data_IF_885559376847
#
_entry.id   IF_885559376847
#
_cell.length_a   1.000
_cell.length_b   1.000
_cell.length_c   1.000
_cell.angle_alpha   90.00
_cell.angle_beta   90.00
_cell.angle_gamma   90.00
#
_symmetry.space_group_name_H-M   'P 1'
#
loop_
_entity.id
_entity.type
_entity.pdbx_description
1 polymer ?
#
# COMPACT_ATOMS: atom_id res chain seq x y z
N UNK A 1 -9.84 -19.73 -30.94
CA UNK A 1 -8.96 -18.59 -29.74
C UNK A 1 -8.86 -19.76 -28.23
N UNK A 2 -8.46 -20.13 -28.22
CA UNK A 2 -8.44 -20.96 -26.45
C UNK A 2 -9.01 -20.24 -25.48
N UNK A 3 -10.02 -20.97 -24.86
CA UNK A 3 -11.26 -20.33 -23.86
C UNK A 3 -10.00 -20.17 -22.68
N UNK A 4 -9.83 -18.33 -22.46
CA UNK A 4 -9.05 -18.10 -21.06
C UNK A 4 -9.63 -18.72 -19.71
N UNK A 5 -8.84 -19.88 -19.07
CA UNK A 5 -9.01 -20.25 -17.94
C UNK A 5 -9.08 -19.16 -16.94
N UNK A 6 -10.36 -19.66 -15.89
CA UNK A 6 -10.89 -19.06 -14.58
C UNK A 6 -9.22 -17.94 -14.05
N UNK A 7 -8.15 -19.14 -13.58
CA UNK A 7 -7.54 -19.18 -13.02
C UNK A 7 -5.79 -18.60 -14.28
N UNK A 8 -5.48 -18.04 -14.38
CA UNK A 8 -4.16 -17.67 -14.58
C UNK A 8 -3.10 -18.01 -13.95
N UNK A 9 -2.39 -19.37 -14.18
CA UNK A 9 -0.95 -19.40 -13.06
C UNK A 9 0.30 -19.57 -14.03
N UNK A 10 1.10 -18.69 -13.39
CA UNK A 10 2.79 -19.18 -13.70
C UNK A 10 3.05 -19.93 -12.90
N UNK A 11 4.39 -20.95 -13.43
CA UNK A 11 4.73 -21.78 -12.83
C UNK A 11 6.15 -20.93 -11.85
N UNK A 12 6.88 -21.80 -11.09
CA UNK A 12 7.73 -21.23 -9.90
C UNK A 12 8.81 -21.10 -11.13
N UNK A 13 9.56 -21.39 -12.46
CA UNK A 13 10.23 -20.91 -13.08
C UNK A 13 10.41 -19.59 -13.70
N UNK A 14 8.60 -19.38 -14.19
CA UNK A 14 8.28 -17.88 -14.75
C UNK A 14 8.41 -16.56 -13.74
N UNK A 15 8.50 -16.65 -12.15
CA UNK A 15 9.17 -16.10 -11.28
C UNK A 15 10.04 -14.66 -11.57
N UNK A 16 9.29 -13.35 -11.38
CA UNK A 16 10.59 -12.55 -12.56
C UNK A 16 11.47 -12.93 -10.98
N UNK A 17 12.74 -12.43 -12.10
CA UNK A 17 14.25 -12.65 -11.42
C UNK A 17 14.19 -10.84 -10.78
N UNK A 18 13.83 -9.91 -11.24
CA UNK A 18 14.02 -8.87 -10.84
C UNK A 18 12.99 -7.87 -10.58
N UNK A 19 12.97 -6.78 -9.74
CA UNK A 19 12.12 -6.01 -9.94
C UNK A 19 12.24 -4.80 -10.63
N UNK A 20 11.10 -3.97 -10.85
CA UNK A 20 11.46 -2.74 -12.00
C UNK A 20 11.20 -1.38 -11.09
N UNK A 21 12.08 -0.87 -11.58
CA UNK A 21 12.08 1.24 -10.86
C UNK A 21 11.42 1.37 -12.00
N UNK A 22 10.60 1.94 -11.42
CA UNK A 22 9.84 3.23 -12.63
C UNK A 22 10.24 4.35 -12.74
N UNK A 23 11.37 4.72 -11.90
CA UNK A 23 11.69 6.29 -11.76
C UNK A 23 12.37 6.67 -13.13
N UNK A 24 13.33 5.35 -13.77
CA UNK A 24 14.34 5.95 -14.61
C UNK A 24 13.25 5.93 -16.28
N UNK A 25 11.86 5.72 -16.22
CA UNK A 25 10.76 5.74 -17.51
C UNK A 25 10.27 6.71 -16.98
N UNK A 26 10.43 7.62 -15.73
CA UNK A 26 9.55 9.34 -15.80
C UNK A 26 10.33 10.34 -16.56
N UNK A 27 9.96 11.18 -17.62
CA UNK A 27 10.57 12.16 -17.78
C UNK A 27 10.90 12.71 -17.26
N UNK A 28 10.23 13.53 -15.23
CA UNK A 28 11.39 13.85 -14.50
C UNK A 28 10.95 12.71 -12.79
N UNK A 29 12.05 12.42 -12.34
CA UNK A 29 11.99 11.84 -11.20
C UNK A 29 11.09 12.91 -9.83
N UNK A 30 10.64 11.94 -8.87
CA UNK A 30 10.02 13.01 -7.89
C UNK A 30 10.95 13.38 -7.20
N UNK A 31 10.16 15.01 -6.37
CA UNK A 31 11.95 15.45 -6.16
C UNK A 31 12.58 14.26 -4.92
N UNK A 32 13.36 14.73 -4.81
CA UNK A 32 14.65 14.69 -3.02
C UNK A 32 13.68 14.53 -2.06
N UNK A 33 13.98 13.54 -1.15
CA UNK A 33 13.66 14.07 0.51
C UNK A 33 14.50 15.02 0.34
N UNK A 34 13.54 16.35 1.26
CA UNK A 34 14.28 17.24 2.10
C UNK A 34 14.53 17.14 3.83
N UNK A 35 15.94 17.33 4.18
CA UNK A 35 16.03 17.09 5.79
C UNK A 35 15.35 18.31 6.26
N UNK A 36 14.14 18.15 7.41
CA UNK A 36 13.50 18.64 7.95
C UNK A 36 14.41 20.01 8.47
N UNK A 37 15.40 19.83 9.36
CA UNK A 37 16.63 20.99 9.65
C UNK A 37 17.63 21.70 8.64
N UNK A 38 17.89 21.27 7.94
CA UNK A 38 18.94 21.91 6.37
C UNK A 38 18.27 22.40 6.17
N UNK A 39 17.18 21.86 5.55
CA UNK A 39 16.38 22.35 4.24
C UNK A 39 16.36 22.42 3.33
N UNK A 40 17.99 21.27 2.66
CA UNK A 40 18.22 20.72 1.58
C UNK A 40 18.51 19.31 1.17
N UNK A 41 18.03 19.02 0.27
CA UNK A 41 18.00 17.30 -0.29
C UNK A 41 18.92 16.24 0.69
N UNK A 42 18.05 15.02 1.22
CA UNK A 42 18.63 14.02 1.90
C UNK A 42 20.06 13.63 1.33
N UNK A 43 21.13 13.47 1.91
CA UNK A 43 22.19 11.97 1.57
C UNK A 43 21.71 11.14 1.87
N UNK A 44 22.78 9.96 1.51
CA UNK A 44 22.28 8.89 2.46
C UNK A 44 22.89 8.54 3.99
N UNK A 45 23.80 9.48 3.82
CA UNK A 45 24.19 9.69 5.78
C UNK A 45 22.80 10.43 6.77
N UNK A 46 22.19 11.11 6.05
CA UNK A 46 20.92 11.13 6.78
C UNK A 46 19.80 10.60 6.94
N UNK A 47 19.61 9.34 6.01
CA UNK A 47 18.95 7.99 6.29
C UNK A 47 19.23 6.87 6.89
N UNK A 48 20.63 7.10 7.04
CA UNK A 48 21.21 5.83 7.51
C UNK A 48 20.92 5.05 9.41
N UNK A 49 20.45 6.46 10.30
CA UNK A 49 20.07 6.35 11.35
C UNK A 49 18.61 5.35 11.40
N UNK A 50 18.00 5.50 10.33
CA UNK A 50 16.73 4.72 10.36
C UNK A 50 16.37 3.87 9.58
N UNK A 51 17.18 3.82 8.35
CA UNK A 51 17.11 2.59 7.64
C UNK A 51 18.44 1.95 7.23
N UNK A 52 18.25 0.29 6.39
CA UNK A 52 19.16 -0.17 6.41
C UNK A 52 20.18 0.14 4.88
N UNK A 53 21.06 0.31 4.68
CA UNK A 53 22.05 0.67 4.09
C UNK A 53 21.13 0.00 2.18
N UNK A 54 21.37 -0.77 1.64
CA UNK A 54 20.47 -1.55 0.98
C UNK A 54 19.40 -0.92 0.40
N UNK A 55 18.52 -0.56 1.37
CA UNK A 55 16.89 -0.04 1.01
C UNK A 55 17.30 1.45 0.75
N UNK A 56 18.26 2.18 1.50
CA UNK A 56 18.88 3.59 1.24
C UNK A 56 19.29 3.75 -0.53
N UNK A 57 19.87 2.82 -0.80
CA UNK A 57 20.33 2.60 -2.39
C UNK A 57 19.43 2.44 -2.70
N UNK A 58 18.27 1.68 -2.65
CA UNK A 58 17.19 1.79 -3.60
C UNK A 58 16.22 2.79 -3.66
N UNK A 59 15.97 3.48 -2.41
CA UNK A 59 15.51 4.81 -1.95
C UNK A 59 15.69 5.51 -3.10
N UNK A 60 17.24 5.89 -2.91
CA UNK A 60 17.45 7.07 -3.59
C UNK A 60 18.02 6.55 -5.30
N UNK A 61 17.69 5.54 -5.84
CA UNK A 61 18.29 5.03 -7.44
C UNK A 61 17.37 5.59 -8.16
N UNK A 62 17.53 6.19 -9.17
CA UNK A 62 17.15 6.85 -10.50
C UNK A 62 17.41 6.56 -11.46
N UNK A 63 18.03 5.19 -11.78
CA UNK A 63 18.96 5.13 -12.68
C UNK A 63 18.71 3.92 -13.32
N UNK A 64 19.06 2.17 -12.68
CA UNK A 64 18.96 1.31 -12.82
C UNK A 64 17.51 0.54 -12.99
N UNK A 65 16.39 0.31 -14.51
CA UNK A 65 15.27 0.13 -14.53
C UNK A 65 15.02 -1.25 -13.67
N UNK A 66 15.76 -2.10 -14.07
CA UNK A 66 15.97 -3.23 -13.19
C UNK A 66 16.79 -4.01 -11.89
N UNK A 67 16.15 -4.29 -10.45
CA UNK A 67 17.11 -4.49 -9.71
C UNK A 67 16.55 -5.88 -9.05
N UNK A 68 18.19 -6.57 -9.53
CA UNK A 68 17.56 -8.43 -9.16
C UNK A 68 17.43 -9.33 -7.61
N UNK A 69 16.02 -9.52 -7.86
CA UNK A 69 15.93 -10.40 -6.94
C UNK A 69 16.42 -11.71 -5.95
N UNK A 70 17.36 -11.38 -4.60
CA UNK A 70 18.64 -11.93 -4.41
C UNK A 70 17.68 -13.21 -4.08
N UNK A 71 18.16 -14.76 -4.55
CA UNK A 71 18.08 -15.88 -4.53
C UNK A 71 17.31 -16.31 -3.56
N UNK A 72 17.55 -15.57 -2.26
CA UNK A 72 16.83 -16.41 -0.68
C UNK A 72 15.61 -15.80 -0.57
N UNK A 73 15.49 -14.26 -1.07
CA UNK A 73 14.28 -13.86 -1.13
C UNK A 73 13.69 -14.47 -2.41
N UNK A 74 13.46 -14.79 -3.76
CA UNK A 74 13.10 -15.94 -4.87
C UNK A 74 12.20 -17.33 -3.81
N UNK A 75 13.10 -17.92 -2.82
CA UNK A 75 13.04 -19.16 -2.46
C UNK A 75 12.00 -19.08 -1.38
N UNK A 76 11.58 -17.87 -0.53
CA UNK A 76 10.79 -17.36 0.47
C UNK A 76 9.41 -17.02 -0.57
N UNK A 77 9.56 -16.58 -1.66
CA UNK A 77 8.27 -16.37 -3.00
C UNK A 77 8.00 -16.81 -3.13
N UNK A 78 8.57 -18.27 -3.29
CA UNK A 78 7.95 -19.53 -4.24
C UNK A 78 7.14 -20.27 -2.62
N UNK A 79 7.20 -19.84 -1.79
CA UNK A 79 6.01 -20.64 -0.69
C UNK A 79 4.66 -20.20 -0.98
N UNK A 80 4.58 -18.33 -1.54
CA UNK A 80 3.37 -18.20 -1.97
C UNK A 80 2.69 -17.31 -3.25
N UNK A 81 4.15 -17.26 -4.57
CA UNK A 81 4.23 -16.82 -5.45
C UNK A 81 4.41 -17.98 -6.04
N UNK A 82 4.33 -17.77 -7.56
CA UNK A 82 2.80 -16.69 -8.32
C UNK A 82 1.93 -16.47 -7.37
N UNK A 83 1.23 -14.97 -6.98
CA UNK A 83 0.45 -15.45 -6.81
C UNK A 83 -1.31 -15.32 -8.22
N UNK A 84 -2.12 -15.60 -8.08
CA UNK A 84 -3.21 -16.09 -8.69
C UNK A 84 -3.64 -14.69 -9.44
N UNK A 85 -3.76 -14.89 -10.99
CA UNK A 85 -4.39 -13.53 -11.81
C UNK A 85 -5.64 -14.32 -12.35
N UNK A 86 -6.89 -14.07 -11.93
CA UNK A 86 -7.98 -14.44 -11.98
C UNK A 86 -9.52 -13.62 -13.17
N UNK A 87 -9.89 -14.53 -14.22
CA UNK A 87 -11.03 -13.84 -14.81
C UNK A 87 -12.15 -13.52 -13.82
N UNK A 88 -12.67 -13.23 -13.46
CA UNK A 88 -13.69 -12.25 -12.75
C UNK A 88 -15.07 -12.92 -13.69
N UNK A 89 -15.82 -14.43 -14.67
CA UNK A 89 -16.77 -14.59 -15.20
C UNK A 89 -17.83 -14.47 -14.55
N UNK A 90 -17.86 -15.02 -13.49
CA UNK A 90 -19.19 -14.63 -12.73
C UNK A 90 -19.45 -13.13 -12.40
N UNK A 91 -18.91 -12.47 -12.07
CA UNK A 91 -18.90 -11.10 -12.02
C UNK A 91 -19.17 -10.31 -13.28
N UNK A 92 -18.87 -10.47 -14.38
CA UNK A 92 -19.11 -9.80 -15.68
C UNK A 92 -20.33 -10.45 -16.24
N UNK A 93 -20.88 -11.46 -16.14
CA UNK A 93 -22.17 -11.96 -16.13
C UNK A 93 -23.25 -11.48 -15.05
N UNK A 94 -22.87 -11.65 -14.00
CA UNK A 94 -24.28 -10.81 -12.84
C UNK A 94 -24.33 -9.37 -13.14
N UNK A 95 -23.01 -8.66 -13.87
CA UNK A 95 -23.24 -6.96 -14.18
C UNK A 95 -23.57 -6.91 -15.63
N UNK A 96 -23.21 -8.43 -16.10
CA UNK A 96 -24.77 -8.00 -18.06
C UNK A 96 -23.19 -7.21 -18.39
N UNK A 97 -22.23 -7.22 -18.55
CA UNK A 97 -21.27 -6.51 -19.10
C UNK A 97 -20.59 -7.35 -20.83
N UNK A 98 -20.26 -6.66 -21.34
CA UNK A 98 -19.34 -6.54 -22.60
C UNK A 98 -17.64 -6.95 -21.80
N UNK A 99 -17.56 -6.09 -21.25
CA UNK A 99 -15.63 -5.91 -20.46
C UNK A 99 -15.33 -7.52 -20.04
N UNK A 100 -14.39 -7.57 -20.33
CA UNK A 100 -13.13 -8.40 -19.84
C UNK A 100 -12.59 -8.27 -18.04
N UNK A 101 -13.35 -8.88 -17.01
CA UNK A 101 -12.44 -8.48 -15.99
C UNK A 101 -11.85 -9.28 -15.14
N UNK A 102 -10.59 -9.00 -14.82
CA UNK A 102 -9.31 -9.78 -14.02
C UNK A 102 -9.20 -8.88 -12.68
N UNK A 103 -8.70 -9.93 -11.80
CA UNK A 103 -8.01 -9.54 -10.93
C UNK A 103 -6.90 -10.16 -9.88
N UNK A 104 -5.93 -9.82 -10.02
CA UNK A 104 -4.52 -10.09 -9.14
C UNK A 104 -4.82 -10.19 -7.92
N UNK A 105 -5.01 -11.47 -7.06
CA UNK A 105 -4.92 -11.57 -6.02
C UNK A 105 -3.48 -11.86 -5.02
N UNK A 106 -3.57 -11.11 -4.43
CA UNK A 106 -2.20 -10.82 -3.46
C UNK A 106 -2.71 -11.43 -2.15
N UNK A 107 -4.22 -11.85 -1.57
CA UNK A 107 -4.05 -11.99 -0.20
C UNK A 107 -4.37 -13.64 -0.34
N UNK A 108 -3.66 -14.40 -0.56
CA UNK A 108 -3.64 -16.23 -0.76
C UNK A 108 -2.43 -16.02 0.12
N UNK A 109 -1.36 -15.83 0.44
CA UNK A 109 -0.49 -16.08 1.44
C UNK A 109 -1.19 -16.04 2.85
N UNK A 110 -0.45 -16.37 3.87
CA UNK A 110 -0.55 -16.56 5.17
C UNK A 110 -0.82 -14.83 6.14
N UNK A 111 -0.16 -13.93 5.85
CA UNK A 111 -0.23 -12.35 6.19
C UNK A 111 -1.52 -12.10 5.81
N UNK A 112 -2.38 -12.32 4.58
CA UNK A 112 -3.17 -12.16 4.05
C UNK A 112 -3.24 -10.99 2.93
N UNK A 113 -1.78 -10.14 2.72
CA UNK A 113 -2.00 -9.28 1.44
C UNK A 113 -0.96 -9.07 1.35
N UNK A 114 -0.67 -8.37 0.39
CA UNK A 114 0.45 -7.89 -0.98
C UNK A 114 1.72 -7.23 0.26
N UNK A 115 1.46 -6.67 1.16
CA UNK A 115 2.65 -6.47 2.03
C UNK A 115 3.67 -7.33 2.26
N UNK A 116 3.82 -8.54 1.70
CA UNK A 116 4.65 -9.63 2.17
C UNK A 116 5.43 -9.22 1.33
N UNK A 117 5.23 -8.94 0.31
CA UNK A 117 6.11 -8.72 -0.80
C UNK A 117 7.46 -7.95 -0.49
N UNK A 118 7.07 -6.68 0.36
CA UNK A 118 8.13 -5.89 0.82
C UNK A 118 9.02 -6.10 1.99
N UNK A 119 7.90 -6.77 2.76
CA UNK A 119 8.67 -7.60 4.56
C UNK A 119 9.64 -8.18 4.64
N UNK A 120 9.40 -9.45 3.29
CA UNK A 120 10.74 -10.05 2.95
C UNK A 120 12.21 -9.57 2.43
N UNK A 121 11.65 -8.42 1.39
CA UNK A 121 13.07 -7.89 1.03
C UNK A 121 13.35 -6.96 2.06
N UNK A 122 12.85 -6.31 2.41
CA UNK A 122 13.34 -5.41 3.75
C UNK A 122 14.05 -6.55 5.14
N UNK A 123 13.41 -7.26 5.34
CA UNK A 123 14.13 -8.08 6.46
C UNK A 123 14.96 -8.82 6.07
N UNK A 124 15.59 -9.24 4.96
CA UNK A 124 16.47 -9.51 4.11
C UNK A 124 17.82 -9.04 4.19
N UNK A 125 17.58 -7.35 3.86
CA UNK A 125 18.53 -6.52 3.48
C UNK A 125 18.96 -6.63 5.19
N UNK A 126 17.97 -6.06 6.11
CA UNK A 126 18.63 -6.10 7.79
C UNK A 126 19.37 -7.14 7.81
N UNK A 127 19.06 -8.28 7.73
CA UNK A 127 19.76 -9.85 7.90
C UNK A 127 21.60 -9.65 7.71
N UNK A 128 21.18 -8.92 6.43
CA UNK A 128 22.41 -8.86 5.74
C UNK A 128 23.40 -8.35 6.27
N UNK A 129 22.68 -6.76 6.33
CA UNK A 129 23.33 -5.85 6.71
C UNK A 129 23.99 -6.46 8.73
N UNK A 130 23.37 -7.66 9.34
CA UNK A 130 23.68 -8.07 10.24
C UNK A 130 22.69 -7.02 11.90
N UNK A 131 21.42 -6.67 11.18
CA UNK A 131 20.83 -6.15 12.19
C UNK A 131 19.94 -7.03 12.82
N UNK A 132 19.68 -6.85 14.36
CA UNK A 132 19.14 -7.75 15.29
C UNK A 132 17.81 -7.54 15.70
N UNK A 133 17.32 -6.45 15.54
CA UNK A 133 15.85 -6.09 15.40
C UNK A 133 15.85 -4.60 14.28
N UNK A 134 14.22 -5.67 14.50
CA UNK A 134 13.51 -4.28 13.58
C UNK A 134 12.43 -3.12 14.51
N UNK A 135 11.96 -2.37 14.18
CA UNK A 135 10.80 -1.67 14.37
C UNK A 135 10.07 -1.13 13.20
N UNK A 136 8.25 -0.95 13.88
CA UNK A 136 7.76 -0.71 12.18
C UNK A 136 6.27 0.25 13.37
N UNK A 137 5.70 0.74 12.81
CA UNK A 137 4.48 0.98 12.85
C UNK A 137 3.06 -0.50 12.07
N UNK A 138 2.27 -0.23 12.62
CA UNK A 138 0.86 -1.01 11.93
C UNK A 138 -0.42 -0.21 12.20
N UNK A 139 -0.84 0.41 11.24
CA UNK A 139 -2.81 1.03 11.26
C UNK A 139 -3.46 -0.39 11.46
N UNK A 140 -4.32 -1.12 10.69
CA UNK A 140 -4.62 -2.15 10.72
C UNK A 140 -4.40 -3.83 11.20
N UNK A 141 -3.23 -3.40 11.67
CA UNK A 141 -2.49 -4.97 11.32
C UNK A 141 -1.89 -5.68 10.08
N UNK A 142 -1.88 -5.12 8.92
CA UNK A 142 -1.58 -5.80 7.57
C UNK A 142 0.18 -6.33 7.52
N UNK A 143 0.73 -4.61 7.91
CA UNK A 143 1.81 -4.41 7.69
C UNK A 143 2.68 -5.11 8.64
N UNK A 144 2.29 -5.11 9.89
CA UNK A 144 2.81 -5.83 11.49
C UNK A 144 2.42 -7.18 11.18
N UNK A 145 1.27 -8.22 10.76
CA UNK A 145 1.11 -9.06 10.31
C UNK A 145 2.31 -9.71 8.68
N UNK A 146 3.06 -9.21 8.05
CA UNK A 146 3.78 -9.52 6.78
C UNK A 146 5.19 -9.77 7.61
N UNK A 147 5.66 -8.46 8.31
CA UNK A 147 6.72 -7.83 9.07
C UNK A 147 7.14 -9.22 9.84
N UNK A 148 5.98 -9.57 10.87
CA UNK A 148 6.05 -10.49 11.63
C UNK A 148 6.08 -12.14 11.09
N UNK A 149 6.06 -12.27 9.89
CA UNK A 149 6.13 -13.73 9.16
C UNK A 149 8.05 -13.64 8.73
N UNK A 150 7.96 -12.77 8.32
CA UNK A 150 9.56 -12.59 7.31
C UNK A 150 10.39 -12.38 8.94
N UNK A 151 10.27 -11.64 9.69
CA UNK A 151 11.43 -11.47 11.01
C UNK A 151 11.29 -12.81 11.50
N UNK A 152 10.46 -13.88 11.43
CA UNK A 152 9.81 -14.88 12.33
C UNK A 152 11.06 -15.96 11.66
N UNK A 153 10.59 -15.81 9.96
CA UNK A 153 11.68 -16.90 8.85
C UNK A 153 13.21 -16.32 9.18
N UNK A 154 13.44 -15.45 9.01
CA UNK A 154 14.74 -15.20 8.92
C UNK A 154 15.68 -14.71 10.69
N UNK A 155 14.88 -14.64 11.36
CA UNK A 155 15.61 -15.36 13.09
C UNK A 155 15.62 -13.50 13.52
N UNK A 156 15.15 -12.15 13.12
CA UNK A 156 15.00 -11.21 13.58
C UNK A 156 14.43 -10.34 14.59
N UNK A 157 14.19 -10.34 15.87
CA UNK A 157 13.37 -9.85 16.82
C UNK A 157 12.67 -8.57 15.79
N UNK A 158 11.51 -8.49 16.51
CA UNK A 158 10.39 -7.23 15.88
C UNK A 158 9.76 -6.91 16.88
N UNK A 159 9.67 -5.36 17.21
CA UNK A 159 8.83 -4.46 18.28
C UNK A 159 7.77 -4.00 16.86
N UNK A 160 6.46 -4.19 17.03
CA UNK A 160 5.49 -3.27 16.14
C UNK A 160 4.96 -2.90 17.17
N UNK A 161 4.66 -0.96 16.89
CA UNK A 161 3.93 -0.13 17.17
C UNK A 161 2.53 -0.08 16.59
N UNK A 162 1.16 -0.76 17.02
CA UNK A 162 -0.19 -0.75 16.38
C UNK A 162 -1.06 0.26 16.82
N UNK A 163 -1.93 1.05 15.43
CA UNK A 163 -3.04 2.00 16.51
C UNK A 163 -3.73 1.21 17.47
N UNK A 164 -3.45 1.81 18.60
CA UNK A 164 -4.45 1.56 19.32
C UNK A 164 -6.04 1.04 19.37
N UNK A 165 -6.43 2.09 18.54
CA UNK A 165 -8.01 1.52 18.43
C UNK A 165 -8.77 0.29 17.50
N UNK A 166 -7.15 0.49 16.77
CA UNK A 166 -6.89 -1.17 15.57
C UNK A 166 -6.52 -1.64 16.13
N UNK A 167 -6.11 -2.04 16.98
CA UNK A 167 -5.31 -2.82 18.07
C UNK A 167 -6.51 -3.31 19.17
N UNK A 168 -7.90 -3.02 19.44
CA UNK A 168 -8.65 -3.37 20.28
C UNK A 168 -9.41 -3.93 19.14
N UNK A 169 -9.64 -3.44 18.31
CA UNK A 169 -10.83 -3.73 16.88
C UNK A 169 -11.07 -5.11 16.43
N UNK A 170 -9.41 -5.54 16.29
CA UNK A 170 -8.49 -6.43 15.44
C UNK A 170 -8.12 -7.54 16.19
N UNK A 171 -7.80 -7.99 17.67
CA UNK A 171 -7.48 -8.82 18.94
C UNK A 171 -6.66 -10.44 17.56
N UNK A 172 -7.00 -10.74 17.16
CA UNK A 172 -6.75 -11.65 16.17
C UNK A 172 -5.27 -11.36 15.37
N UNK A 173 -5.34 -10.20 14.44
CA UNK A 173 -4.04 -9.22 14.16
C UNK A 173 -3.25 -9.47 14.83
N UNK A 174 -3.42 -8.85 16.30
CA UNK A 174 -2.21 -8.82 17.36
C UNK A 174 -1.94 -10.66 17.71
N UNK A 175 -2.51 -11.46 17.77
CA UNK A 175 -2.29 -12.70 18.26
C UNK A 175 -1.72 -13.45 16.71
N UNK A 176 -1.51 -13.34 15.55
CA UNK A 176 -1.18 -13.61 14.57
C UNK A 176 0.18 -13.46 14.38
N UNK A 177 0.50 -11.96 14.81
CA UNK A 177 2.04 -11.11 14.62
C UNK A 177 2.46 -11.94 16.07
N UNK A 178 1.98 -11.90 17.45
CA UNK A 178 2.73 -12.54 18.81
C UNK A 178 3.18 -14.02 18.38
N UNK A 179 2.38 -14.94 17.79
CA UNK A 179 2.42 -16.13 17.10
C UNK A 179 4.29 -15.99 16.37
N UNK A 180 4.18 -15.26 15.37
CA UNK A 180 5.20 -15.20 14.60
C UNK A 180 6.57 -14.98 15.68
N UNK A 181 6.61 -14.44 17.02
CA UNK A 181 7.25 -13.89 17.91
C UNK A 181 7.71 -12.14 17.67
N UNK A 182 6.39 -12.04 17.07
CA UNK A 182 6.33 -10.09 17.36
C UNK A 182 6.47 -9.56 18.59
N UNK A 183 6.70 -8.94 19.19
CA UNK A 183 6.34 -7.75 20.30
C UNK A 183 5.13 -7.01 19.76
N UNK A 184 3.83 -6.68 19.76
CA UNK A 184 2.66 -5.67 19.62
C UNK A 184 2.85 -4.83 20.95
N UNK A 185 2.78 -3.61 19.99
CA UNK A 185 2.74 -2.50 21.18
C UNK A 185 1.33 -1.08 20.61
N UNK A 186 0.33 -1.69 22.15
CA UNK A 186 -0.73 -0.28 21.45
C UNK A 186 -0.15 1.26 21.18
N UNK A 187 -0.28 2.04 20.28
CA UNK A 187 0.42 3.15 20.06
C UNK A 187 -0.89 4.23 20.14
N UNK A 188 -0.30 5.48 20.96
CA UNK A 188 0.58 6.28 21.65
C UNK A 188 0.23 5.02 22.88
N UNK A 189 1.74 4.79 23.36
CA UNK A 189 2.17 4.36 24.54
C UNK A 189 3.34 4.68 25.69
N UNK A 190 2.94 3.96 26.66
CA UNK A 190 4.33 5.00 27.84
C UNK A 190 5.10 4.19 28.01
N UNK A 191 5.72 3.78 26.51
CA UNK A 191 6.97 3.28 26.61
C UNK A 191 8.02 4.26 25.59
N UNK A 192 7.53 4.99 24.90
CA UNK A 192 8.57 6.22 24.44
C UNK A 192 8.35 7.35 24.91
N UNK A 193 9.21 8.05 24.49
CA UNK A 193 9.07 9.54 25.12
C UNK A 193 7.96 10.61 24.22
N UNK A 194 7.86 10.00 22.91
CA UNK A 194 6.82 10.67 22.07
C UNK A 194 5.58 10.00 21.98
N UNK A 195 5.89 9.00 23.08
CA UNK A 195 3.98 8.17 23.10
C UNK A 195 3.66 8.81 24.33
N UNK A 196 4.37 9.14 25.14
CA UNK A 196 3.97 9.74 26.68
C UNK A 196 3.75 11.16 26.26
N UNK A 197 4.46 12.25 25.82
CA UNK A 197 4.19 13.59 25.34
C UNK A 197 2.75 13.31 24.09
N UNK A 198 2.39 12.56 23.46
CA UNK A 198 0.80 12.34 22.85
C UNK A 198 -0.16 11.99 23.72
N UNK A 199 0.10 11.17 24.63
CA UNK A 199 -1.35 10.74 25.61
C UNK A 199 -1.20 11.94 26.85
N UNK A 200 0.28 12.33 27.12
CA UNK A 200 -0.13 13.72 28.07
C UNK A 200 -1.19 15.66 27.42
N UNK A 201 -0.93 15.42 26.31
CA UNK A 201 -1.82 16.34 25.36
C UNK A 201 -2.88 15.74 25.09
N UNK A 202 -3.43 14.26 24.54
CA UNK A 202 -4.76 13.99 24.41
C UNK A 202 -4.72 12.37 25.05
N UNK A 203 -5.18 12.55 26.07
CA UNK A 203 -5.15 11.41 27.18
C UNK A 203 -6.36 10.04 26.66
N UNK A 204 -7.53 10.87 25.93
CA UNK A 204 -8.31 10.13 25.46
C UNK A 204 -8.35 9.75 23.70
N UNK A 205 -7.22 9.56 23.17
CA UNK A 205 -6.61 9.79 21.98
C UNK A 205 -6.87 7.67 21.59
N UNK A 206 -7.65 7.74 20.44
CA UNK A 206 -6.88 6.27 20.15
C UNK A 206 -5.73 6.05 18.74
N UNK A 207 -5.13 6.85 19.19
CA UNK A 207 -3.84 6.78 18.32
C UNK A 207 -4.09 6.97 16.47
N UNK A 208 -2.83 6.97 16.08
CA UNK A 208 -2.83 7.52 14.62
C UNK A 208 -1.56 6.52 13.85
N UNK A 209 -1.45 6.29 12.79
CA UNK A 209 -0.86 6.09 11.85
C UNK A 209 0.95 6.90 12.06
N UNK A 210 0.15 7.94 11.71
CA UNK A 210 1.69 9.09 12.21
C UNK A 210 2.50 8.77 13.52
N UNK A 211 1.32 8.66 14.54
CA UNK A 211 1.95 8.38 16.22
C UNK A 211 3.02 6.99 16.09
N UNK A 212 2.17 5.92 15.79
CA UNK A 212 2.79 4.75 15.39
C UNK A 212 4.14 4.95 14.67
N UNK A 213 4.55 5.60 13.62
CA UNK A 213 5.62 5.76 13.03
C UNK A 213 6.44 6.49 13.75
N UNK A 214 6.19 7.81 14.56
CA UNK A 214 6.79 8.15 15.68
C UNK A 214 7.72 7.37 16.63
N UNK A 215 7.06 6.58 16.95
CA UNK A 215 7.37 5.73 18.51
C UNK A 215 8.31 4.87 17.68
N UNK A 216 7.55 4.34 16.63
CA UNK A 216 8.94 2.90 16.21
C UNK A 216 10.28 3.69 15.88
N UNK A 217 10.61 5.22 15.14
CA UNK A 217 11.69 5.89 14.99
C UNK A 217 12.23 5.81 15.98
N UNK A 218 11.33 6.69 17.20
CA UNK A 218 12.29 6.89 18.45
C UNK A 218 12.95 5.72 18.85
N UNK A 219 12.24 4.22 19.28
CA UNK A 219 13.44 3.26 19.45
C UNK A 219 14.35 2.79 18.14
N UNK A 220 13.85 3.08 16.49
CA UNK A 220 14.95 2.40 15.88
C UNK A 220 16.60 3.14 16.15
N UNK A 221 16.09 4.64 16.49
CA UNK A 221 17.39 5.67 16.61
C UNK A 221 18.14 5.42 17.74
N UNK A 222 17.65 4.84 18.98
CA UNK A 222 17.66 4.78 20.45
C UNK A 222 18.15 3.21 21.03
N UNK A 223 18.27 2.56 19.64
CA UNK A 223 18.82 1.04 20.07
C UNK A 223 19.69 0.48 19.17
N UNK A 224 20.74 0.06 19.67
CA UNK A 224 22.25 -0.24 18.88
C UNK A 224 21.47 -1.38 18.01
N UNK A 225 21.91 -1.96 17.16
CA UNK A 225 22.16 -2.70 15.66
C UNK A 225 20.17 -2.87 15.11
N UNK A 226 19.78 -1.45 14.92
CA UNK A 226 18.27 -1.58 14.94
C UNK A 226 17.74 -0.63 13.81
N UNK A 227 16.82 -1.00 13.14
CA UNK A 227 16.38 0.11 12.21
C UNK A 227 14.62 0.21 12.12
N UNK A 228 14.22 1.28 11.94
CA UNK A 228 12.91 1.39 11.41
C UNK A 228 12.65 0.16 9.69
N UNK A 229 11.36 0.02 9.66
CA UNK A 229 11.13 -0.74 8.15
C UNK A 229 10.22 -0.30 8.03
N UNK A 230 9.45 -0.44 6.87
CA UNK A 230 8.21 1.28 6.23
C UNK A 230 7.28 -0.03 5.34
N UNK A 231 6.17 -0.58 5.60
CA UNK A 231 5.25 -0.72 4.66
C UNK A 231 4.67 -0.06 3.31
N UNK A 232 4.75 0.67 3.09
CA UNK A 232 4.06 1.73 1.90
C UNK A 232 4.77 2.91 1.76
N UNK A 233 4.38 4.11 0.72
CA UNK A 233 5.12 5.24 0.49
C UNK A 233 6.66 5.55 -0.29
N UNK A 234 7.32 4.82 0.26
CA UNK A 234 8.62 4.95 -0.24
C UNK A 234 9.19 4.33 -1.46
N UNK A 235 10.17 4.48 -2.30
CA UNK A 235 10.40 4.00 -3.53
C UNK A 235 10.89 3.04 -3.47
N UNK A 236 11.44 2.26 -2.53
CA UNK A 236 11.93 0.82 -2.90
C UNK A 236 10.80 -0.31 -2.20
N UNK A 237 9.63 0.65 -1.37
CA UNK A 237 8.71 -0.55 -1.11
C UNK A 237 8.46 -0.50 -2.51
N UNK A 238 7.68 0.61 -3.34
CA UNK A 238 7.01 0.49 -4.80
C UNK A 238 7.80 -0.68 -5.67
N UNK A 239 9.02 -0.60 -5.69
CA UNK A 239 9.94 -1.15 -5.82
C UNK A 239 9.77 -2.54 -5.90
N UNK A 240 9.68 -2.94 -4.67
CA UNK A 240 9.40 -4.16 -3.98
C UNK A 240 8.45 -5.08 -4.84
N UNK A 241 7.53 -3.97 -4.89
CA UNK A 241 5.51 -4.62 -5.28
C UNK A 241 6.01 -4.66 -6.79
N UNK A 242 6.71 -4.14 -7.36
CA UNK A 242 6.57 -4.57 -8.75
C UNK A 242 6.34 -6.08 -9.19
N UNK A 243 6.82 -7.02 -8.28
CA UNK A 243 6.55 -8.20 -8.70
C UNK A 243 5.04 -8.58 -8.87
N UNK A 244 4.09 -7.41 -8.61
CA UNK A 244 2.44 -7.73 -8.89
C UNK A 244 2.16 -7.52 -10.30
N UNK A 245 2.62 -6.22 -10.27
CA UNK A 245 2.52 -5.92 -11.69
C UNK A 245 3.44 -6.86 -13.15
N UNK A 246 4.45 -7.21 -12.73
CA UNK A 246 5.59 -8.28 -13.52
C UNK A 246 4.72 -9.60 -14.01
N UNK A 247 3.75 -10.17 -12.60
CA UNK A 247 3.70 -11.15 -12.90
C UNK A 247 2.30 -10.93 -13.44
N UNK A 248 1.41 -10.23 -13.11
CA UNK A 248 0.33 -9.58 -14.21
C UNK A 248 0.43 -9.88 -15.44
N UNK A 249 1.28 -8.89 -16.13
CA UNK A 249 1.58 -8.86 -17.34
C UNK A 249 2.17 -9.68 -17.83
N UNK A 250 2.99 -10.69 -17.32
CA UNK A 250 3.50 -12.09 -17.55
C UNK A 250 2.12 -13.08 -17.94
N UNK A 251 1.26 -13.06 -16.78
CA UNK A 251 -0.12 -13.87 -17.09
C UNK A 251 -0.63 -13.47 -18.23
N UNK A 252 -0.91 -12.34 -18.58
CA UNK A 252 -2.06 -11.68 -19.04
C UNK A 252 -1.31 -11.81 -20.95
N UNK A 253 0.10 -11.73 -21.08
CA UNK A 253 1.08 -12.07 -22.42
C UNK A 253 0.68 -13.40 -22.60
N UNK A 254 0.52 -14.16 -22.05
CA UNK A 254 0.39 -15.75 -22.28
C UNK A 254 -1.06 -16.31 -22.99
N UNK A 255 -1.77 -15.29 -22.94
CA UNK A 255 -3.06 -15.64 -23.26
C UNK A 255 -2.92 -14.23 -23.98
N UNK A 256 -2.16 -13.32 -24.59
CA UNK A 256 -2.73 -12.08 -25.69
C UNK A 256 -3.32 -11.36 -25.74
N UNK A 257 -3.25 -11.13 -23.76
CA UNK A 257 -4.73 -9.92 -23.54
C UNK A 257 -3.93 -8.87 -22.91
N UNK A 258 -4.22 -7.57 -23.54
CA UNK A 258 -4.01 -6.09 -22.96
C UNK A 258 -4.96 -5.66 -22.61
N UNK A 259 -4.35 -5.13 -21.23
CA UNK A 259 -5.56 -3.87 -20.64
C UNK A 259 -6.04 -2.96 -21.29
N UNK A 260 -6.81 -2.35 -21.43
CA UNK A 260 -7.73 -0.97 -21.44
C UNK A 260 -8.01 0.10 -19.97
N UNK A 261 -8.08 -0.78 -18.92
CA UNK A 261 -7.90 0.10 -17.64
C UNK A 261 -7.65 -1.00 -16.83
N UNK A 262 -6.53 -0.14 -16.11
CA UNK A 262 -5.89 -0.85 -14.72
C UNK A 262 -6.08 -0.23 -13.60
N UNK A 263 -7.20 -0.85 -12.38
CA UNK A 263 -7.22 -0.03 -11.30
C UNK A 263 -6.45 -0.51 -9.75
N UNK A 264 -6.30 0.12 -8.85
CA UNK A 264 -6.18 -0.23 -7.66
C UNK A 264 -6.22 0.53 -6.48
N UNK A 265 -6.36 0.41 -4.91
CA UNK A 265 -6.32 1.16 -4.01
C UNK A 265 -5.19 1.51 -3.70
N UNK A 266 -5.55 3.00 -3.43
CA UNK A 266 -4.61 3.79 -3.09
C UNK A 266 -4.12 4.45 -1.52
N UNK A 267 -3.93 4.17 -0.65
CA UNK A 267 -3.07 4.63 0.97
C UNK A 267 -1.91 5.02 0.76
N UNK A 268 -1.14 4.79 1.20
CA UNK A 268 0.07 5.28 1.13
C UNK A 268 0.71 4.89 -0.83
N UNK A 269 -0.07 4.18 -1.74
CA UNK A 269 0.07 3.85 -3.16
C UNK A 269 0.72 2.45 -3.14
N UNK A 270 1.51 1.90 -2.51
CA UNK A 270 2.43 0.60 -3.31
C UNK A 270 2.16 -0.26 -3.41
N UNK A 271 0.96 -0.70 -3.16
CA UNK A 271 0.01 -1.99 -4.05
C UNK A 271 -0.26 -0.98 -5.67
N UNK A 272 -0.59 0.10 -5.76
CA UNK A 272 -0.93 0.34 -7.21
C UNK A 272 0.00 0.67 -7.91
N UNK A 273 1.27 1.40 -6.96
CA UNK A 273 2.88 1.84 -7.39
C UNK A 273 3.40 0.59 -8.41
N UNK A 274 3.12 -0.69 -7.09
CA UNK A 274 3.66 -2.18 -7.91
C UNK A 274 2.81 -2.72 -8.88
N UNK A 275 1.76 -2.64 -9.19
CA UNK A 275 1.11 -3.20 -9.90
C UNK A 275 0.80 -2.53 -11.59
N UNK A 276 1.09 -1.38 -11.38
CA UNK A 276 1.08 -0.42 -12.41
C UNK A 276 2.30 -0.42 -13.31
N UNK A 277 3.31 -0.50 -12.33
CA UNK A 277 4.53 -0.81 -12.77
C UNK A 277 4.70 -0.97 -14.46
N UNK A 278 5.01 -1.88 -14.64
CA UNK A 278 5.48 -2.81 -15.90
C UNK A 278 4.59 -2.05 -17.06
N UNK A 279 3.09 -1.69 -16.71
CA UNK A 279 2.28 -1.38 -17.97
C UNK A 279 2.62 0.37 -18.22
N UNK A 280 3.25 0.55 -16.54
CA UNK A 280 3.40 2.78 -16.48
C UNK A 280 4.68 3.05 -16.84
N UNK A 281 5.41 1.81 -17.23
CA UNK A 281 6.89 1.73 -18.15
C UNK A 281 6.08 1.98 -19.32
N UNK A 282 5.62 0.80 -20.30
CA UNK A 282 5.32 0.73 -21.61
C UNK A 282 4.68 2.30 -22.20
N UNK A 283 4.01 2.94 -20.99
CA UNK A 283 2.89 4.04 -21.29
C UNK A 283 4.27 4.96 -21.36
N UNK A 284 4.66 4.85 -20.37
CA UNK A 284 5.80 6.17 -20.62
C UNK A 284 7.02 6.20 -21.79
N UNK A 285 6.88 5.15 -22.07
CA UNK A 285 8.04 4.77 -23.16
C UNK A 285 6.84 4.84 -25.33
N UNK A 286 5.73 5.04 -24.64
CA UNK A 286 5.07 5.23 -25.77
C UNK A 286 4.60 4.15 -26.63
N UNK A 287 4.31 3.01 -25.93
CA UNK A 287 4.19 1.84 -26.15
C UNK A 287 2.67 1.41 -25.88
N UNK A 288 1.90 2.12 -25.00
CA UNK A 288 0.50 1.75 -24.78
C UNK A 288 -0.32 3.12 -24.66
N UNK A 289 -1.46 2.93 -24.36
CA UNK A 289 -2.51 3.95 -23.95
C UNK A 289 -2.97 3.68 -22.71
N UNK A 290 -3.11 2.63 -21.95
CA UNK A 290 -3.73 2.61 -20.75
C UNK A 290 -4.11 3.15 -19.94
N UNK A 291 -5.49 3.13 -19.59
CA UNK A 291 -6.52 4.04 -18.14
C UNK A 291 -5.57 3.73 -16.90
N UNK A 292 -5.33 4.39 -16.40
CA UNK A 292 -5.33 3.85 -14.65
C UNK A 292 -5.48 4.91 -13.94
N UNK A 293 -6.69 3.87 -12.98
CA UNK A 293 -7.17 4.73 -11.78
C UNK A 293 -6.44 4.10 -10.66
N UNK A 294 -6.52 5.15 -9.81
CA UNK A 294 -6.25 5.26 -8.29
C UNK A 294 -7.34 5.41 -7.62
N UNK A 295 -7.76 4.38 -6.86
CA UNK A 295 -8.95 5.02 -5.87
C UNK A 295 -8.76 4.77 -4.19
N UNK A 296 -9.35 5.83 -3.97
CA UNK A 296 -8.97 6.09 -2.68
C UNK A 296 -10.04 6.19 -1.54
N UNK A 297 -10.28 5.94 -0.29
CA UNK A 297 -11.30 6.16 0.58
C UNK A 297 -11.81 7.70 0.51
N UNK A 298 -13.08 8.07 0.28
CA UNK A 298 -13.76 9.50 0.24
C UNK A 298 -13.12 9.85 1.88
N UNK A 299 -12.84 9.19 2.86
CA UNK A 299 -12.57 9.79 4.21
C UNK A 299 -11.73 9.98 4.64
N UNK A 300 -10.54 10.05 3.32
CA UNK A 300 -9.27 10.10 3.43
C UNK A 300 -8.76 10.45 1.96
N UNK A 301 -9.14 11.48 1.32
CA UNK A 301 -8.89 11.80 -0.04
C UNK A 301 -7.36 12.42 -0.70
N UNK A 302 -6.56 11.91 -0.38
CA UNK A 302 -5.04 12.80 -0.66
C UNK A 302 -5.08 13.07 -1.64
N UNK A 303 -4.95 12.15 -2.69
CA UNK A 303 -5.09 12.16 -4.62
C UNK A 303 -6.13 13.13 -4.84
N UNK A 304 -7.68 12.79 -3.97
CA UNK A 304 -8.67 14.02 -5.08
C UNK A 304 -8.75 15.37 -4.54
N UNK A 305 -8.64 15.28 -3.01
CA UNK A 305 -8.81 16.69 -2.52
C UNK A 305 -7.32 17.15 -1.42
N UNK A 306 -6.53 16.74 -1.87
CA UNK A 306 -5.02 17.00 -1.01
C UNK A 306 -4.05 17.93 -1.94
N UNK A 307 -3.14 18.27 -1.42
CA UNK A 307 -2.27 19.43 -1.93
C UNK A 307 -1.10 18.94 -2.34
N UNK A 308 -0.30 18.91 -3.37
CA UNK A 308 0.86 18.83 -3.82
C UNK A 308 2.17 19.16 -3.22
N UNK A 309 2.73 19.42 -2.07
CA UNK A 309 3.19 19.86 -1.41
C UNK A 309 4.42 18.99 -0.45
N UNK A 310 5.58 19.42 -0.19
CA UNK A 310 6.72 18.73 1.24
C UNK A 310 5.57 18.51 2.30
N UNK A 311 5.28 17.41 2.90
CA UNK A 311 4.93 17.10 3.80
C UNK A 311 5.98 16.45 4.66
N UNK A 312 5.70 15.89 6.37
CA UNK A 312 6.00 14.92 6.55
C UNK A 312 5.39 13.83 6.99
N UNK A 313 6.27 12.38 6.86
CA UNK A 313 5.68 11.17 6.96
C UNK A 313 5.06 10.80 8.12
N UNK A 314 5.33 11.64 9.41
CA UNK A 314 4.97 11.41 10.18
C UNK A 314 3.88 12.67 11.18
N UNK A 315 3.23 12.19 11.99
CA UNK A 315 2.68 13.66 13.21
C UNK A 315 3.58 13.88 13.92
N UNK A 316 4.41 13.29 14.43
CA UNK A 316 5.31 14.07 15.06
C UNK A 316 6.75 14.81 14.54
N UNK A 317 6.56 14.85 13.27
CA UNK A 317 7.58 15.78 12.46
C UNK A 317 8.93 15.21 12.80
N UNK A 318 9.27 13.92 12.52
CA UNK A 318 10.47 13.58 12.55
C UNK A 318 11.08 13.39 11.44
N UNK A 319 10.35 13.02 10.65
CA UNK A 319 11.31 12.46 8.94
C UNK A 319 11.17 13.14 8.09
N UNK A 320 12.33 13.05 7.06
CA UNK A 320 12.59 13.60 5.94
C UNK A 320 11.13 14.61 5.20
N UNK A 321 10.78 15.18 4.82
CA UNK A 321 9.68 16.10 3.92
C UNK A 321 9.93 15.29 2.56
N UNK A 322 9.05 15.23 2.15
CA UNK A 322 8.14 14.46 1.20
C UNK A 322 7.74 15.11 -0.32
N UNK A 323 8.15 15.55 -1.32
CA UNK A 323 6.82 16.21 -2.07
C UNK A 323 5.99 15.27 -2.28
N UNK A 324 4.62 15.38 -1.87
CA UNK A 324 3.85 14.44 -2.09
C UNK A 324 1.98 14.78 -2.13
N UNK A 325 1.08 14.55 -2.83
CA UNK A 325 -0.42 14.51 -2.67
C UNK A 325 -0.70 14.24 -1.25
N UNK A 326 -1.08 15.34 -0.17
CA UNK A 326 -1.30 15.67 1.45
C UNK A 326 -2.54 16.07 1.81
N UNK A 327 -3.36 15.71 2.61
CA UNK A 327 -4.13 16.07 3.77
C UNK A 327 -3.58 17.28 4.93
N UNK A 328 -2.08 16.93 4.60
CA UNK A 328 -1.53 17.64 5.54
C UNK A 328 -1.24 16.21 7.17
N UNK A 329 0.08 16.52 7.99
CA UNK A 329 0.72 15.52 8.59
C UNK A 329 -0.54 15.43 9.99
N UNK A 330 -0.88 16.48 10.19
CA UNK A 330 -1.47 16.80 11.25
C UNK A 330 -3.29 16.13 10.91
N UNK A 331 -3.82 15.88 9.51
CA UNK A 331 -4.64 15.01 9.56
C UNK A 331 -5.09 14.22 10.10
N UNK A 332 -6.48 14.02 10.73
CA UNK A 332 -6.60 12.90 11.28
C UNK A 332 -7.79 12.00 10.78
N UNK A 333 -7.38 11.16 10.08
CA UNK A 333 -8.64 10.25 9.04
C UNK A 333 -10.11 9.88 9.92
N UNK A 334 -10.99 9.68 10.10
CA UNK A 334 -11.64 8.94 10.45
C UNK A 334 -11.66 7.60 10.55
N UNK A 335 -12.25 6.76 11.53
CA UNK A 335 -11.80 5.66 12.14
C UNK A 335 -13.25 4.84 11.09
N UNK A 336 -12.84 4.60 9.61
CA UNK A 336 -13.30 3.86 8.98
C UNK A 336 -12.73 2.62 8.94
N UNK A 337 -13.33 1.30 7.70
CA UNK A 337 -13.01 -0.19 8.37
C UNK A 337 -11.76 -0.68 7.12
N UNK A 338 -11.61 0.45 6.49
CA UNK A 338 -10.24 0.42 5.56
C UNK A 338 -8.93 0.71 5.91
N UNK A 339 -8.45 0.52 6.86
CA UNK A 339 -7.47 0.96 8.07
C UNK A 339 -5.89 1.35 7.07
N UNK A 340 -5.83 0.11 6.20
CA UNK A 340 -4.51 0.63 5.20
C UNK A 340 -4.80 1.54 3.89
N UNK A 341 -5.76 1.91 4.13
CA UNK A 341 -5.91 3.38 3.29
C UNK A 341 -5.97 4.72 3.74
N UNK A 342 -5.89 4.23 5.44
CA UNK A 342 -5.98 6.08 6.31
C UNK A 342 -4.72 6.84 6.34
N UNK A 343 -3.98 6.98 5.42
CA UNK A 343 -2.74 7.45 5.82
C UNK A 343 -3.02 9.42 5.02
N UNK A 344 -2.31 10.31 5.42
CA UNK A 344 -2.98 11.66 5.26
C UNK A 344 -2.12 11.65 3.84
N UNK A 345 -0.69 10.84 3.42
CA UNK A 345 0.15 11.07 2.41
C UNK A 345 -0.12 10.39 1.54
N UNK A 346 0.66 10.64 0.31
CA UNK A 346 0.16 9.23 -0.60
C UNK A 346 2.20 8.77 -1.43
N UNK A 347 2.63 8.11 -1.97
CA UNK A 347 3.54 7.91 -2.61
C UNK A 347 4.02 9.05 -3.59
N UNK A 348 5.49 9.40 -3.12
CA UNK A 348 6.21 10.53 -4.28
C UNK A 348 6.14 10.22 -5.54
N UNK A 349 6.21 8.92 -5.81
CA UNK A 349 6.12 8.22 -7.40
C UNK A 349 4.56 8.62 -7.45
N UNK A 350 3.68 7.88 -7.22
CA UNK A 350 2.33 8.16 -7.28
C UNK A 350 1.56 9.43 -7.54
N UNK A 351 2.09 10.07 -6.38
CA UNK A 351 1.95 11.67 -6.47
C UNK A 351 2.36 12.19 -7.77
N UNK A 352 3.30 11.88 -8.01
CA UNK A 352 4.40 12.74 -9.64
C UNK A 352 3.70 12.06 -10.96
N UNK A 353 3.22 10.76 -11.01
CA UNK A 353 2.38 10.18 -11.86
C UNK A 353 1.25 11.01 -12.19
N UNK A 354 0.27 11.05 -10.88
CA UNK A 354 -0.93 11.58 -10.70
C UNK A 354 -0.74 12.99 -11.31
N UNK A 355 0.21 13.74 -10.70
CA UNK A 355 0.34 15.26 -11.35
C UNK A 355 0.80 15.02 -12.41
N UNK A 356 1.43 14.97 -12.80
CA UNK A 356 1.66 14.88 -14.36
C UNK A 356 0.63 14.02 -15.40
N UNK A 357 -0.37 14.00 -14.82
CA UNK A 357 -1.24 13.69 -15.21
C UNK A 357 -1.45 12.14 -16.21
N UNK A 358 -0.83 11.19 -15.77
CA UNK A 358 -0.65 9.93 -16.03
C UNK A 358 -1.81 9.27 -15.38
N UNK A 359 -2.25 9.62 -14.79
CA UNK A 359 -3.67 8.47 -14.14
C UNK A 359 -4.67 9.22 -13.32
N UNK A 360 -5.51 8.22 -13.46
CA UNK A 360 -6.81 9.27 -12.58
C UNK A 360 -7.38 8.92 -11.23
N UNK A 361 -7.65 9.68 -10.88
CA UNK A 361 -7.88 9.21 -9.18
C UNK A 361 -9.58 9.63 -8.76
N UNK A 362 -9.76 8.66 -8.39
CA UNK A 362 -11.17 8.51 -7.61
C UNK A 362 -11.81 8.40 -5.94
N UNK A 363 -12.31 8.88 -5.44
CA UNK A 363 -12.52 8.57 -3.95
C UNK A 363 -14.15 8.17 -4.18
N UNK A 364 -13.98 6.70 -2.86
CA UNK A 364 -15.34 6.20 -3.07
C UNK A 364 -15.27 6.32 -1.34
N UNK A 365 -16.94 6.21 -1.34
CA UNK A 365 -17.87 6.07 0.11
C UNK A 365 -18.01 4.60 0.58
N UNK A 366 -17.40 4.07 2.14
CA UNK A 366 -17.09 3.15 2.51
C UNK A 366 -18.80 2.16 2.15
N UNK A 367 -19.66 2.65 2.27
CA UNK A 367 -20.90 1.82 1.86
C UNK A 367 -21.12 1.18 0.75
N UNK A 368 -21.05 2.19 -0.38
CA UNK A 368 -20.49 1.68 -1.85
C UNK A 368 -19.37 0.45 -1.85
N UNK A 369 -18.00 0.82 -1.03
CA UNK A 369 -17.45 0.05 -1.04
C UNK A 369 -17.34 -1.58 -0.53
N UNK A 370 -18.33 -1.70 0.57
CA UNK A 370 -18.88 -3.11 0.93
C UNK A 370 -20.51 -3.90 0.27
N UNK A 371 -20.62 -2.61 -0.07
CA UNK A 371 -22.10 -2.86 -1.48
C UNK A 371 -21.20 -4.02 -2.60
N UNK A 372 -19.98 -3.31 -3.29
CA UNK A 372 -19.47 -3.92 -4.56
C UNK A 372 -18.46 -4.84 -3.66
N UNK A 373 -18.09 -5.09 -2.52
CA UNK A 373 -17.38 -6.41 -1.61
C UNK A 373 -18.53 -7.42 -1.37
N UNK A 374 -19.63 -7.34 -0.88
CA UNK A 374 -20.49 -8.07 -0.70
C UNK A 374 -20.99 -8.81 -2.24
N UNK A 375 -21.39 -8.21 -3.22
CA UNK A 375 -21.32 -8.73 -4.89
C UNK A 375 -20.59 -9.35 -5.50
N UNK A 376 -19.28 -8.95 -5.10
CA UNK A 376 -17.81 -9.72 -5.67
C UNK A 376 -18.02 -11.01 -4.60
N UNK A 377 -18.06 -11.34 -3.40
CA UNK A 377 -17.53 -11.99 -2.42
C UNK A 377 -18.61 -13.03 -3.36
N UNK A 378 -20.43 -12.97 -3.21
CA UNK A 378 -20.96 -13.56 -3.88
C UNK A 378 -20.46 -14.12 -4.89
N UNK A 379 -20.02 -13.55 -6.55
CA UNK A 379 -20.03 -13.79 -7.59
C UNK A 379 -18.62 -14.56 -7.52
N UNK A 380 -17.71 -14.26 -7.01
CA UNK A 380 -16.26 -15.11 -7.46
C UNK A 380 -15.78 -16.24 -5.75
N UNK A 381 -16.76 -16.00 -5.11
CA UNK A 381 -16.61 -16.79 -4.00
C UNK A 381 -15.31 -16.22 -2.87
N UNK A 382 -14.98 -15.04 -3.13
CA UNK A 382 -13.62 -14.45 -2.44
C UNK A 382 -14.16 -13.42 -1.59
N UNK A 383 -13.76 -13.67 -0.40
CA UNK A 383 -14.30 -12.37 0.76
C UNK A 383 -12.74 -11.04 0.38
N UNK A 384 -13.11 -10.25 0.09
CA UNK A 384 -11.86 -9.30 -0.04
C UNK A 384 -11.78 -8.49 1.19
N UNK A 385 -10.62 -8.24 0.96
CA UNK A 385 -10.14 -6.94 2.24
C UNK A 385 -11.01 -5.64 1.96
N UNK A 386 -11.63 -4.68 2.89
CA UNK A 386 -12.15 -3.58 1.80
C UNK A 386 -11.37 -3.08 1.73
N UNK A 387 -10.06 -2.40 1.95
CA UNK A 387 -8.96 -1.80 1.16
C UNK A 387 -9.25 -2.30 -0.34
N UNK A 388 -9.08 -3.41 -0.54
CA UNK A 388 -9.08 -3.61 -2.10
C UNK A 388 -10.51 -3.89 -2.86
N UNK A 389 -11.82 -3.10 -2.10
CA UNK A 389 -12.83 -3.51 -2.20
C UNK A 389 -13.06 -1.59 -3.07
N UNK A 390 -12.42 -0.67 -2.74
CA UNK A 390 -12.23 0.46 -3.30
C UNK A 390 -12.30 0.42 -5.07
N UNK A 391 -11.05 -0.54 -4.89
CA UNK A 391 -10.75 -1.13 -6.91
C UNK A 391 -12.17 -1.78 -7.38
N UNK A 392 -12.41 -2.94 -6.82
CA UNK A 392 -13.56 -3.91 -6.94
C UNK A 392 -14.57 -2.78 -7.43
N UNK A 393 -15.35 -1.68 -6.84
CA UNK A 393 -16.65 -1.12 -7.19
C UNK A 393 -16.24 -0.04 -7.80
N UNK A 394 -14.85 0.81 -8.24
CA UNK A 394 -14.76 1.22 -9.64
C UNK A 394 -14.02 0.41 -10.92
N UNK A 395 -13.79 -0.85 -10.49
CA UNK A 395 -14.04 -1.79 -11.99
C UNK A 395 -15.43 -1.86 -12.56
N UNK A 396 -16.39 -2.82 -11.49
CA UNK A 396 -17.83 -2.72 -11.80
C UNK A 396 -18.40 -1.82 -12.52
N UNK A 397 -18.30 -0.20 -11.89
CA UNK A 397 -18.59 1.37 -12.38
C UNK A 397 -17.67 1.22 -13.71
N UNK A 398 -16.54 1.00 -14.46
CA UNK A 398 -16.06 1.03 -15.67
C UNK A 398 -17.21 -0.11 -16.55
N UNK A 399 -17.42 -1.52 -15.75
CA UNK A 399 -17.75 -2.80 -16.52
C UNK A 399 -19.25 -2.10 -16.29
N UNK A 400 -19.85 -1.21 -15.74
CA UNK A 400 -21.41 -1.17 -16.00
C UNK A 400 -21.49 -0.02 -17.33
N UNK A 401 -20.19 1.18 -17.39
CA UNK A 401 -20.45 1.80 -18.65
C UNK A 401 -19.86 1.16 -19.63
N UNK A 402 -19.21 0.18 -19.70
CA UNK A 402 -18.94 -0.73 -21.20
C UNK A 402 -20.55 -1.46 -21.51
N UNK A 403 -21.23 -1.48 -20.50
CA UNK A 403 -22.62 -2.25 -20.33
C UNK A 403 -23.49 -0.97 -21.41
N UNK A 404 -23.46 0.17 -20.39
CA UNK A 404 -24.13 1.19 -20.96
C UNK A 404 -23.65 1.48 -22.64
N UNK A 405 -22.46 1.66 -23.18
CA UNK A 405 -21.89 2.23 -24.25
C UNK A 405 -21.98 1.02 -25.22
N UNK A 406 -21.79 -0.51 -24.99
CA UNK A 406 -21.71 -1.55 -25.30
C UNK A 406 -20.08 -1.42 -26.06
N UNK A 407 -19.04 -1.00 -25.28
CA UNK A 407 -17.92 -0.43 -25.47
C UNK A 407 -17.32 -2.16 -25.16
N UNK A 408 -16.55 -2.66 -25.38
CA UNK A 408 -15.64 -4.17 -25.26
C UNK A 408 -14.41 -3.51 -24.50
N UNK A 409 -14.04 -3.66 -22.82
CA UNK A 409 -12.76 -2.84 -22.56
C UNK A 409 -12.38 -4.29 -21.57
N UNK A 410 -11.08 -4.12 -21.67
CA UNK A 410 -10.61 -5.01 -20.53
C UNK A 410 -10.16 -4.67 -18.89
N UNK A 411 -10.33 -5.03 -17.78
CA UNK A 411 -10.12 -3.85 -16.97
C UNK A 411 -9.33 -5.11 -16.03
N UNK A 412 -8.26 -4.21 -15.58
CA UNK A 412 -7.45 -5.36 -14.65
C UNK A 412 -7.65 -4.66 -12.93
N UNK A 413 -8.11 -5.14 -12.29
CA UNK A 413 -7.39 -4.57 -10.93
C UNK A 413 -6.60 -5.38 -9.56
N UNK A 414 -6.43 -4.75 -8.46
CA UNK A 414 -5.65 -5.03 -7.79
C UNK A 414 -6.41 -5.80 -6.41
N UNK A 415 -6.45 -6.56 -6.63
CA UNK A 415 -7.32 -7.22 -5.20
C UNK A 415 -6.18 -7.83 -4.29
N UNK A 416 -5.69 -6.72 -3.10
CA UNK A 416 -4.24 -6.59 -2.84
C UNK A 416 -4.25 -7.40 -1.23
N UNK A 417 -5.49 -7.93 -0.68
CA UNK A 417 -5.59 -8.54 0.27
C UNK A 417 -6.95 -9.32 0.80
N UNK A 418 -7.02 -10.28 1.76
CA UNK A 418 -8.25 -11.01 2.34
C UNK A 418 -8.83 -10.22 3.34
N UNK A 419 -10.42 -10.38 3.18
CA UNK A 419 -11.23 -9.73 4.02
C UNK A 419 -11.33 -10.69 5.25
N UNK A 420 -10.95 -11.92 5.77
CA UNK A 420 -11.24 -12.67 6.89
C UNK A 420 -10.82 -12.00 8.16
N UNK A 421 -9.66 -11.02 8.30
CA UNK A 421 -9.56 -10.33 9.28
C UNK A 421 -10.29 -8.88 10.07
N UNK A 422 -11.50 -8.76 8.95
CA UNK A 422 -11.94 -7.75 8.50
C UNK A 422 -13.78 -8.26 9.00
N UNK A 423 -14.09 -9.22 9.68
CA UNK A 423 -15.70 -9.83 9.88
C UNK A 423 -16.45 -9.11 10.51
N UNK A 424 -15.83 -7.89 11.49
CA UNK A 424 -16.70 -7.09 12.23
C UNK A 424 -16.95 -5.81 11.02
N UNK A 425 -16.16 -5.48 9.96
CA UNK A 425 -16.70 -4.23 9.18
C UNK A 425 -18.03 -5.18 8.30
N UNK A 426 -17.91 -6.33 7.87
CA UNK A 426 -19.00 -7.12 7.47
C UNK A 426 -19.95 -7.27 7.67
N UNK A 427 -19.93 -7.42 9.40
CA UNK A 427 -20.74 -7.39 10.16
C UNK A 427 -21.76 -6.45 10.24
N UNK A 428 -21.17 -4.78 10.52
CA UNK A 428 -21.65 -3.81 10.39
C UNK A 428 -22.24 -3.49 9.30
N UNK A 429 -21.58 -3.64 8.27
CA UNK A 429 -22.54 -3.52 6.70
C UNK A 429 -23.56 -4.56 7.18
N UNK A 430 -23.79 -5.87 7.20
CA UNK A 430 -24.80 -6.37 7.06
C UNK A 430 -26.16 -6.25 7.79
N UNK A 431 -25.45 -5.90 8.67
CA UNK A 431 -26.32 -4.79 9.88
C UNK A 431 -27.23 -3.42 9.66
N UNK A 432 -26.50 -2.85 8.61
CA UNK A 432 -27.06 -1.47 8.07
C UNK A 432 -26.53 -0.45 9.66
N UNK A 433 -25.21 -0.60 10.39
CA UNK A 433 -24.78 0.12 11.16
C UNK A 433 -23.20 0.88 10.62
N UNK A 434 -23.09 0.61 9.48
CA UNK A 434 -22.02 1.39 8.79
C UNK A 434 -22.54 2.83 8.43
N UNK A 435 -21.44 3.51 8.37
CA UNK A 435 -22.09 4.89 8.42
C UNK A 435 -20.89 5.51 7.29
N UNK A 436 -20.98 6.59 6.43
CA UNK A 436 -20.15 7.28 5.45
C UNK A 436 -19.66 8.23 6.29
N UNK A 437 -18.30 8.95 5.96
CA UNK A 437 -17.89 9.77 6.25
C UNK A 437 -16.79 10.73 5.65
N UNK A 438 -17.84 11.96 5.32
CA UNK A 438 -16.23 12.83 4.11
C UNK A 438 -15.87 13.73 4.67
N UNK A 439 -14.41 13.82 4.80
CA UNK A 439 -14.03 15.18 5.36
C UNK A 439 -14.53 16.56 4.75
N UNK A 440 -15.02 17.24 5.64
CA UNK A 440 -15.47 18.65 4.98
C UNK A 440 -14.03 19.58 4.54
N UNK A 441 -14.28 20.91 4.06
CA UNK A 441 -13.72 21.93 3.66
C UNK A 441 -12.83 22.29 5.01
N UNK A 442 -13.39 23.08 5.78
CA UNK A 442 -12.78 23.03 7.50
C UNK A 442 -11.74 22.14 7.47
N UNK A 443 -12.50 20.79 8.38
CA UNK A 443 -11.29 19.53 8.48
C UNK A 443 -10.36 19.01 7.59
N UNK A 444 -10.00 19.75 6.06
CA UNK A 444 -9.33 19.60 5.51
C UNK A 444 -8.16 21.38 5.44
N UNK A 445 -8.65 22.07 5.69
CA UNK A 445 -7.86 23.22 5.78
C UNK A 445 -7.33 22.92 6.88
N UNK A 446 -7.38 22.14 8.08
CA UNK A 446 -7.14 22.37 9.25
C UNK A 446 -5.77 21.17 9.50
N UNK A 447 -5.86 20.25 8.92
CA UNK A 447 -4.80 19.41 8.32
C UNK A 447 -3.80 20.04 7.34
N UNK A 448 -4.09 20.92 6.14
CA UNK A 448 -3.06 21.85 5.03
C UNK A 448 -2.44 22.95 6.17
N UNK A 449 -3.03 23.38 7.24
CA UNK A 449 -2.51 24.47 8.61
C UNK A 449 -0.86 23.64 8.96
N UNK A 450 -1.01 22.93 9.11
CA UNK A 450 0.20 21.73 9.18
C UNK A 450 1.48 21.16 8.33
N UNK A 451 1.22 21.65 7.21
CA UNK A 451 2.42 21.92 5.95
C UNK A 451 3.18 22.64 5.77
N UNK A 452 4.44 22.50 6.16
CA UNK A 452 5.72 23.30 6.71
C UNK A 452 6.08 24.07 5.04
N UNK A 453 6.58 25.49 5.18
CA UNK A 453 6.67 26.50 4.66
C UNK A 453 7.79 25.50 3.80
N UNK A 454 8.27 25.16 2.43
CA UNK A 454 9.33 24.98 1.83
C UNK A 454 9.73 25.67 0.80
N UNK A 455 10.38 26.61 0.92
CA UNK A 455 11.17 26.98 -0.55
C UNK A 455 11.73 26.39 -1.24
N UNK A 456 11.81 25.47 -2.09
CA UNK A 456 12.80 24.58 -2.81
C UNK A 456 12.50 25.00 -4.49
#
# INVERSE_FOLDING_TARGET
MTKIPYKINLSEDELPKYWQNIRPYMQEAPDPFINPVTFKPCTADDLRPVFCDELIEQELDNTNKFIEIPEEIRDFYKMYRPSPLTRAYNLEKALGTPAEIYYKFEGTNTSGSHKLNSAVAQVYYAKQQGLTHLTTETGAGQWGTALSMACGYFGIDLSVYMVKVSAEQKPYRKAVMETYGARVIPSPSDTTEVGRRILAENPGTGGSLGCAISEAMEVSMKTDNCRYVLGSVLNHVVLHQSIIGLETKLGLDKYGVQPDIVIGCAGGGSNLGGLITPFMADKLEGKNNIHFIAVEPASCPSLTRGRYAFDFGDTGQTTPLMRMYTLGSGFMPSPNHSGGLRYHGMSPIVSKLYHDGMMEARSVEQTKVFEAATMFCRCEGTLPAPESSHAIRVAMDEAIKCRETGEKKVIVFGLTGTGYFNLAAYQAYNQGTMVDYVPTDEDLEKGFATLPKVEY
#
